data_IF_585035914428
#
_entry.id   IF_585035914428
#
_cell.length_a   1.000
_cell.length_b   1.000
_cell.length_c   1.000
_cell.angle_alpha   90.00
_cell.angle_beta   90.00
_cell.angle_gamma   90.00
#
_symmetry.space_group_name_H-M   'P 1'
#
loop_
_entity.id
_entity.type
_entity.pdbx_description
1 polymer ?
#
# COMPACT_ATOMS: atom_id res chain seq x y z
N UNK A 1 35.39 22.07 4.77
CA UNK A 1 33.97 22.44 4.61
C UNK A 1 33.06 22.88 3.37
N UNK A 2 34.05 23.70 2.53
CA UNK A 2 33.98 24.48 1.42
C UNK A 2 33.70 23.36 0.38
N UNK A 3 34.76 22.53 0.30
CA UNK A 3 35.06 21.01 -0.63
C UNK A 3 33.78 20.38 -0.62
N UNK A 4 33.28 19.91 0.40
CA UNK A 4 32.30 18.68 0.75
C UNK A 4 30.72 18.97 0.04
N UNK A 5 30.68 20.41 -0.17
CA UNK A 5 29.17 20.86 -0.55
C UNK A 5 29.66 20.71 -2.39
N UNK A 6 30.66 21.18 -3.03
CA UNK A 6 31.01 20.93 -4.59
C UNK A 6 30.80 19.57 -4.66
N UNK A 7 31.47 18.31 -3.98
CA UNK A 7 31.38 17.10 -4.74
C UNK A 7 30.15 16.97 -4.67
N UNK A 8 28.98 17.48 -3.71
CA UNK A 8 27.76 16.80 -3.08
C UNK A 8 26.51 17.25 -4.56
N UNK A 9 27.02 18.73 -4.88
CA UNK A 9 26.31 19.12 -6.21
C UNK A 9 26.65 18.55 -7.32
N UNK A 10 28.01 18.33 -7.73
CA UNK A 10 28.48 17.62 -9.15
C UNK A 10 28.15 15.92 -9.12
N UNK A 11 27.68 15.46 -7.70
CA UNK A 11 26.93 14.10 -7.58
C UNK A 11 25.76 14.36 -8.22
N UNK A 12 25.11 14.89 -7.17
CA UNK A 12 23.77 14.86 -7.39
C UNK A 12 23.30 15.81 -9.21
N UNK A 13 24.10 16.40 -9.90
CA UNK A 13 23.91 16.53 -11.31
C UNK A 13 23.74 15.82 -11.77
N UNK A 14 24.99 14.84 -11.68
CA UNK A 14 25.81 13.34 -12.30
C UNK A 14 24.12 12.35 -12.33
N UNK A 15 23.56 12.15 -11.06
CA UNK A 15 22.38 11.36 -10.86
C UNK A 15 21.24 11.89 -11.71
N UNK A 16 21.06 13.33 -11.64
CA UNK A 16 19.78 13.44 -12.48
C UNK A 16 19.86 13.60 -14.04
N UNK A 17 21.44 13.84 -14.37
CA UNK A 17 21.38 13.53 -15.95
C UNK A 17 21.38 12.03 -16.68
N UNK A 18 21.89 11.17 -15.49
CA UNK A 18 21.74 9.92 -15.75
C UNK A 18 20.32 9.44 -15.76
N UNK A 19 19.22 9.67 -15.03
CA UNK A 19 17.66 9.77 -14.56
C UNK A 19 17.01 10.17 -15.82
N UNK A 20 17.58 11.29 -16.31
CA UNK A 20 16.98 12.10 -17.68
C UNK A 20 17.12 11.00 -18.55
N UNK A 21 18.34 10.44 -18.77
CA UNK A 21 19.25 10.19 -20.38
C UNK A 21 18.44 8.99 -20.42
N UNK A 22 18.48 8.32 -19.10
CA UNK A 22 17.86 6.15 -19.36
C UNK A 22 16.32 6.64 -18.78
N UNK A 23 16.17 7.53 -18.53
CA UNK A 23 14.41 7.55 -18.03
C UNK A 23 13.83 6.48 -16.97
N UNK A 24 13.00 6.82 -17.08
CA UNK A 24 12.70 5.54 -15.99
C UNK A 24 12.86 3.74 -15.60
N UNK A 25 13.78 3.73 -14.90
CA UNK A 25 13.97 2.49 -14.62
C UNK A 25 12.73 1.48 -14.98
N UNK A 26 13.08 -0.07 -15.79
CA UNK A 26 12.20 -0.86 -16.27
C UNK A 26 11.25 -1.72 -14.60
N UNK A 27 11.92 -1.71 -14.11
CA UNK A 27 11.53 -2.31 -12.68
C UNK A 27 11.20 -1.25 -11.73
N UNK A 28 11.20 -0.19 -12.15
CA UNK A 28 10.42 1.25 -11.55
C UNK A 28 12.20 1.52 -10.04
N UNK A 29 11.80 2.22 -9.35
CA UNK A 29 12.61 2.81 -8.53
C UNK A 29 12.38 2.58 -6.78
N UNK A 30 13.09 2.57 -6.12
CA UNK A 30 13.09 2.04 -4.75
C UNK A 30 12.97 3.11 -4.40
N UNK A 31 11.82 3.11 -3.17
CA UNK A 31 10.87 3.98 -2.39
C UNK A 31 11.73 4.23 -1.15
N UNK A 32 11.82 5.89 -0.33
CA UNK A 32 12.40 5.71 0.92
C UNK A 32 11.58 4.74 1.65
N UNK A 33 12.54 3.70 2.73
CA UNK A 33 12.07 2.91 3.60
C UNK A 33 11.00 3.20 3.79
N UNK A 34 9.86 3.21 5.08
CA UNK A 34 9.09 3.48 6.04
C UNK A 34 8.36 4.93 5.85
N UNK A 35 8.04 5.55 4.63
CA UNK A 35 7.66 6.48 4.06
C UNK A 35 5.91 6.62 4.77
N UNK A 36 5.05 5.40 4.54
CA UNK A 36 3.97 5.42 4.62
C UNK A 36 3.76 3.98 5.43
N UNK A 37 4.02 2.90 5.14
CA UNK A 37 3.65 1.57 5.35
C UNK A 37 5.66 1.10 5.32
N UNK A 38 5.63 0.55 6.29
CA UNK A 38 7.45 -0.22 6.42
C UNK A 38 7.47 -1.08 5.72
N UNK A 39 8.72 -1.09 5.09
CA UNK A 39 8.70 -2.10 3.73
C UNK A 39 8.98 -3.44 4.54
N UNK A 40 9.81 -3.69 5.68
CA UNK A 40 10.16 -4.43 6.72
C UNK A 40 9.03 -5.63 6.58
N UNK A 41 7.85 -4.86 6.62
CA UNK A 41 6.39 -5.50 7.21
C UNK A 41 6.00 -6.84 5.66
N UNK A 42 7.22 -6.07 4.61
CA UNK A 42 6.45 -7.26 3.53
C UNK A 42 8.28 -7.81 2.87
N UNK A 43 8.72 -8.12 3.93
CA UNK A 43 10.27 -8.70 3.67
C UNK A 43 10.20 -10.13 3.93
N UNK A 44 10.84 -10.43 2.42
CA UNK A 44 10.67 -12.62 2.31
C UNK A 44 9.09 -12.80 2.06
N UNK A 45 8.23 -11.39 1.29
CA UNK A 45 6.93 -11.74 1.82
C UNK A 45 6.85 -12.07 0.15
N UNK A 46 5.32 -11.94 -0.58
CA UNK A 46 5.24 -12.35 -1.66
C UNK A 46 5.99 -10.98 -2.93
N UNK A 47 6.41 -11.12 -4.10
CA UNK A 47 7.00 -10.17 -4.85
C UNK A 47 6.09 -8.59 -5.40
N UNK A 48 4.32 -8.89 -5.41
CA UNK A 48 3.89 -8.18 -5.73
C UNK A 48 3.42 -7.38 -4.85
N UNK A 49 3.52 -7.65 -3.44
CA UNK A 49 3.28 -7.13 -2.09
C UNK A 49 4.22 -6.27 -1.95
N UNK A 50 5.72 -6.82 -2.50
CA UNK A 50 6.61 -5.74 -1.89
C UNK A 50 6.52 -4.41 -2.95
N UNK A 51 6.62 -4.61 -4.31
CA UNK A 51 6.29 -3.79 -5.61
C UNK A 51 4.96 -2.60 -4.86
N UNK A 52 3.94 -3.16 -4.38
CA UNK A 52 2.45 -2.31 -3.94
C UNK A 52 3.13 -1.55 -3.21
N UNK A 53 3.54 -1.77 -1.82
CA UNK A 53 3.89 -1.47 -0.90
C UNK A 53 4.89 -0.24 -1.52
N UNK A 54 6.02 -0.55 -2.37
CA UNK A 54 7.30 0.15 -2.75
C UNK A 54 6.58 1.04 -3.59
N UNK A 55 5.31 1.42 -4.51
CA UNK A 55 4.85 2.16 -4.73
C UNK A 55 3.70 3.22 -4.15
N UNK A 56 3.45 2.57 -3.61
CA UNK A 56 2.54 3.66 -2.45
C UNK A 56 3.57 4.23 -1.05
N UNK A 57 5.02 3.99 -1.37
CA UNK A 57 5.77 4.82 -0.25
C UNK A 57 6.22 5.58 -1.34
N UNK A 58 6.74 5.71 -2.53
CA UNK A 58 7.28 6.25 -3.52
C UNK A 58 6.32 7.47 -4.32
N UNK A 59 5.26 7.21 -4.14
CA UNK A 59 4.21 7.94 -4.55
C UNK A 59 4.01 9.00 -3.29
N UNK A 60 3.77 8.90 -1.86
CA UNK A 60 4.08 9.39 -0.96
C UNK A 60 5.27 10.40 -0.93
N UNK A 61 6.18 9.75 -0.82
CA UNK A 61 7.13 10.55 -1.15
C UNK A 61 7.83 11.53 -1.94
N UNK A 62 7.21 11.36 -3.21
CA UNK A 62 6.82 12.68 -4.24
C UNK A 62 5.80 13.65 -3.94
N UNK A 63 5.29 13.56 -3.34
CA UNK A 63 3.89 14.26 -3.08
C UNK A 63 2.57 13.75 -3.92
N UNK A 64 2.28 12.70 -4.55
CA UNK A 64 1.72 12.00 -5.15
C UNK A 64 0.35 11.50 -4.50
N UNK A 65 -0.29 12.29 -3.56
CA UNK A 65 -0.97 11.33 -2.98
C UNK A 65 -2.33 10.57 -2.43
N UNK A 66 -2.96 10.92 -3.61
CA UNK A 66 -4.22 10.68 -4.59
C UNK A 66 -3.50 9.00 -5.25
N UNK A 67 -2.56 9.29 -5.50
CA UNK A 67 -1.74 7.62 -6.67
C UNK A 67 -1.13 7.16 -5.12
N UNK A 68 -0.71 8.15 -4.09
CA UNK A 68 -0.63 6.81 -2.54
C UNK A 68 -1.88 5.98 -2.33
N UNK A 69 -3.25 7.13 -2.16
CA UNK A 69 -4.12 6.61 -1.70
C UNK A 69 -4.59 5.08 -2.29
N UNK A 70 -4.76 5.40 -3.70
CA UNK A 70 -4.82 3.91 -4.87
C UNK A 70 -3.85 2.90 -4.39
N UNK A 71 -2.56 3.03 -4.38
CA UNK A 71 -2.21 1.98 -4.01
C UNK A 71 -2.21 1.38 -2.81
N UNK A 72 -2.17 2.10 -1.48
CA UNK A 72 -2.88 1.73 -0.47
C UNK A 72 -4.16 0.71 -0.77
N UNK A 73 -4.82 1.27 -1.67
CA UNK A 73 -6.34 0.71 -1.45
C UNK A 73 -6.07 -0.82 -1.96
N UNK A 74 -5.33 -1.02 -3.47
CA UNK A 74 -4.95 -1.95 -3.92
C UNK A 74 -4.03 -2.72 -2.67
N UNK A 75 -3.02 -2.42 -2.38
CA UNK A 75 -2.81 -2.99 -0.88
C UNK A 75 -3.69 -4.03 0.31
N UNK A 76 -4.32 -3.16 0.16
CA UNK A 76 -5.23 -3.75 1.79
C UNK A 76 -6.50 -4.40 1.01
N UNK A 77 -6.85 -4.72 -0.23
CA UNK A 77 -7.47 -5.13 -1.73
C UNK A 77 -6.69 -7.08 -1.79
N UNK A 78 -5.32 -6.68 -1.81
CA UNK A 78 -4.30 -8.04 -2.07
C UNK A 78 -4.17 -8.54 -1.14
N UNK A 79 -4.05 -8.01 -0.08
CA UNK A 79 -3.99 -8.66 1.71
C UNK A 79 -5.11 -9.41 2.44
N UNK A 80 -6.37 -8.94 1.47
CA UNK A 80 -7.28 -9.32 2.30
C UNK A 80 -7.65 -10.77 1.64
N UNK A 81 -7.41 -10.85 -0.02
CA UNK A 81 -7.53 -11.95 -1.02
C UNK A 81 -6.36 -12.92 -0.30
N UNK A 82 -5.30 -12.21 0.39
CA UNK A 82 -4.51 -13.47 0.61
C UNK A 82 -4.94 -14.41 1.40
N UNK A 83 -5.47 -13.41 2.75
CA UNK A 83 -6.05 -14.04 3.25
C UNK A 83 -6.92 -15.09 3.68
N UNK A 84 -7.86 -14.85 2.77
CA UNK A 84 -8.46 -15.81 2.50
C UNK A 84 -8.50 -17.11 1.50
N UNK A 85 -7.58 -16.74 0.53
CA UNK A 85 -6.46 -17.77 -0.30
C UNK A 85 -5.89 -18.88 0.63
N UNK A 86 -5.17 -18.44 1.63
CA UNK A 86 -4.24 -18.80 2.42
C UNK A 86 -4.92 -20.25 3.72
N UNK A 87 -6.03 -19.66 3.68
CA UNK A 87 -7.19 -20.32 4.37
C UNK A 87 -8.20 -21.68 3.52
N UNK A 88 -7.76 -21.50 2.22
CA UNK A 88 -8.79 -22.10 1.56
C UNK A 88 -10.07 -21.72 1.27
N UNK A 89 -10.52 -20.51 1.52
CA UNK A 89 -11.93 -20.15 1.75
C UNK A 89 -12.34 -18.79 0.62
N UNK A 90 -11.32 -18.91 -0.43
CA UNK A 90 -11.44 -17.52 -1.32
C UNK A 90 -13.11 -17.59 -2.05
N UNK A 91 -13.53 -18.77 -1.85
CA UNK A 91 -14.71 -18.45 -2.48
C UNK A 91 -15.59 -18.01 -1.48
N UNK A 92 -15.71 -17.52 -0.39
CA UNK A 92 -16.73 -16.56 0.51
C UNK A 92 -16.63 -15.18 0.03
N UNK A 93 -15.51 -14.80 -0.86
CA UNK A 93 -15.20 -13.69 -1.28
C UNK A 93 -15.20 -13.72 -2.89
N UNK A 94 -16.26 -14.64 -3.62
CA UNK A 94 -16.31 -14.34 -4.69
C UNK A 94 -17.82 -14.32 -4.82
N UNK A 95 -18.09 -13.86 -6.71
CA UNK A 95 -19.13 -13.33 -7.02
C UNK A 95 -19.30 -14.98 -7.73
N UNK A 96 -20.78 -14.98 -8.18
CA UNK A 96 -21.49 -16.21 -8.92
C UNK A 96 -20.60 -16.48 -10.16
N UNK A 97 -20.14 -15.14 -10.63
CA UNK A 97 -19.13 -16.04 -12.04
C UNK A 97 -17.60 -16.52 -11.42
N UNK A 98 -17.23 -16.38 -10.19
CA UNK A 98 -15.87 -16.60 -9.95
C UNK A 98 -15.50 -15.08 -9.32
N UNK A 99 -15.23 -14.35 -10.03
CA UNK A 99 -14.52 -13.08 -9.72
C UNK A 99 -14.76 -12.35 -8.44
N UNK A 100 -13.33 -12.16 -7.51
CA UNK A 100 -13.03 -11.71 -6.22
C UNK A 100 -14.28 -10.17 -5.96
N UNK A 101 -15.00 -9.88 -5.01
CA UNK A 101 -16.08 -8.86 -5.02
C UNK A 101 -15.36 -7.28 -4.91
N UNK A 102 -15.84 -6.37 -4.55
CA UNK A 102 -15.18 -5.40 -4.58
C UNK A 102 -14.57 -4.48 -3.08
N UNK A 103 -13.89 -3.88 -3.21
CA UNK A 103 -13.01 -3.96 -1.90
C UNK A 103 -14.20 -3.48 -0.32
N UNK A 104 -15.64 -2.71 -1.20
CA UNK A 104 -16.49 -2.67 0.13
C UNK A 104 -17.29 -4.38 0.68
N UNK A 105 -17.20 -5.36 -0.46
CA UNK A 105 -18.06 -6.41 0.67
C UNK A 105 -17.06 -7.14 0.80
N UNK A 106 -15.91 -7.33 0.41
CA UNK A 106 -14.13 -8.16 0.70
C UNK A 106 -13.81 -7.42 2.16
N UNK A 107 -14.01 -6.06 2.67
CA UNK A 107 -14.43 -5.97 4.12
C UNK A 107 -14.84 -6.04 5.11
N UNK A 108 -16.75 -6.28 4.37
CA UNK A 108 -16.94 -7.10 4.79
C UNK A 108 -17.33 -8.12 5.45
N UNK A 109 -16.77 -8.98 4.50
CA UNK A 109 -16.27 -10.45 4.91
C UNK A 109 -15.75 -10.80 5.51
N UNK A 110 -14.28 -9.99 5.49
CA UNK A 110 -13.19 -10.10 6.65
C UNK A 110 -13.36 -9.74 7.81
N UNK A 111 -14.21 -8.67 8.12
CA UNK A 111 -14.81 -8.37 9.57
C UNK A 111 -15.49 -9.80 10.46
N UNK A 112 -16.51 -10.12 9.30
CA UNK A 112 -17.52 -11.24 9.72
C UNK A 112 -17.05 -12.13 10.03
N UNK A 113 -15.41 -12.61 9.21
CA UNK A 113 -15.27 -14.33 9.03
C UNK A 113 -14.64 -14.90 10.01
N UNK A 114 -14.90 -16.00 10.68
CA UNK A 114 -14.47 -16.58 11.88
C UNK A 114 -13.83 -17.42 12.26
N UNK A 115 -12.69 -17.86 10.21
CA UNK A 115 -11.62 -18.49 10.97
C UNK A 115 -10.06 -17.52 11.31
N UNK A 116 -10.36 -16.39 11.88
CA UNK A 116 -9.58 -15.51 12.38
C UNK A 116 -10.55 -14.44 13.11
N UNK A 117 -9.39 -13.61 13.89
CA UNK A 117 -10.01 -12.68 14.90
C UNK A 117 -9.64 -11.65 14.82
N UNK A 118 -9.82 -10.48 14.31
CA UNK A 118 -9.11 -8.92 13.75
C UNK A 118 -9.44 -8.27 15.10
N UNK A 119 -8.39 -7.80 15.20
CA UNK A 119 -8.39 -6.50 16.51
C UNK A 119 -9.61 -5.31 16.16
N UNK A 120 -10.19 -5.10 17.26
CA UNK A 120 -11.60 -3.99 17.14
C UNK A 120 -10.87 -2.87 16.67
N UNK A 121 -9.50 -2.64 16.43
CA UNK A 121 -9.33 -1.47 15.84
C UNK A 121 -8.48 -1.41 14.36
N UNK A 122 -8.55 -2.97 13.91
CA UNK A 122 -8.50 -3.42 12.59
C UNK A 122 -9.53 -2.91 12.05
N UNK A 123 -10.93 -3.90 12.33
CA UNK A 123 -12.13 -4.14 12.17
C UNK A 123 -12.60 -2.53 11.81
N UNK A 124 -12.11 -1.51 12.61
CA UNK A 124 -12.83 -0.11 12.65
C UNK A 124 -12.08 0.35 11.23
N UNK A 125 -10.50 0.29 11.52
CA UNK A 125 -9.49 0.87 10.38
C UNK A 125 -9.99 0.57 9.01
N UNK A 126 -10.31 -0.43 8.35
CA UNK A 126 -10.61 -0.75 6.98
C UNK A 126 -11.46 0.10 6.11
N UNK A 127 -13.08 0.35 7.35
CA UNK A 127 -13.73 1.44 6.42
C UNK A 127 -12.72 2.51 6.28
N UNK A 128 -12.13 3.31 6.41
CA UNK A 128 -11.13 4.25 6.68
C UNK A 128 -10.14 4.56 5.47
N UNK A 129 -9.44 3.11 5.47
CA UNK A 129 -8.66 3.36 4.67
C UNK A 129 -9.20 3.07 3.16
N UNK A 130 -10.73 2.51 3.22
CA UNK A 130 -11.27 2.44 2.14
C UNK A 130 -11.53 3.73 1.66
N UNK A 131 -12.24 4.25 2.55
CA UNK A 131 -13.18 5.44 2.24
C UNK A 131 -11.59 6.65 1.34
N UNK A 132 -10.87 7.11 1.86
CA UNK A 132 -9.40 7.54 1.72
C UNK A 132 -9.46 7.28 0.02
N UNK A 133 -8.57 5.60 -0.01
CA UNK A 133 -8.69 5.23 -1.66
C UNK A 133 -9.94 6.06 -2.52
N UNK A 134 -10.79 5.12 -1.99
CA UNK A 134 -12.08 5.52 -3.03
C UNK A 134 -12.30 7.16 -3.31
N UNK A 135 -12.53 8.06 -2.46
CA UNK A 135 -12.13 9.50 -2.82
C UNK A 135 -11.23 10.02 -3.79
N UNK A 136 -10.19 8.84 -3.69
CA UNK A 136 -9.09 9.19 -4.80
C UNK A 136 -8.92 9.00 -5.68
N UNK A 137 -9.30 7.55 -6.06
CA UNK A 137 -9.81 7.09 -7.33
C UNK A 137 -10.20 7.46 -7.83
N UNK A 138 -11.76 8.33 -7.37
CA UNK A 138 -13.55 8.35 -8.12
C UNK A 138 -13.56 9.67 -8.02
N UNK A 139 -13.43 10.69 -6.85
CA UNK A 139 -14.04 11.58 -6.38
C UNK A 139 -13.41 12.77 -7.42
N UNK A 140 -14.35 13.39 -8.30
CA UNK A 140 -14.02 14.60 -9.13
C UNK A 140 -13.42 15.84 -8.00
N UNK A 141 -14.01 15.67 -7.22
CA UNK A 141 -13.65 17.04 -5.98
C UNK A 141 -12.84 16.69 -4.98
N UNK A 142 -12.28 15.95 -4.73
CA UNK A 142 -11.30 15.15 -3.51
C UNK A 142 -10.21 14.72 -4.26
N UNK A 143 -8.95 15.84 -3.52
CA UNK A 143 -7.70 15.74 -4.32
C UNK A 143 -6.89 15.58 -2.75
N UNK A 144 -6.50 14.17 -2.99
CA UNK A 144 -5.88 13.69 -1.11
C UNK A 144 -4.71 14.88 -1.44
N UNK A 145 -4.48 15.11 0.19
CA UNK A 145 -3.40 16.02 0.44
C UNK A 145 -2.45 15.09 1.77
N UNK A 146 -1.40 15.31 2.38
CA UNK A 146 -0.43 14.65 2.74
C UNK A 146 -0.99 14.29 4.14
N UNK A 147 -2.02 15.13 4.97
CA UNK A 147 -2.57 14.86 6.19
C UNK A 147 -3.78 13.88 5.79
N UNK A 148 -4.30 13.82 4.71
CA UNK A 148 -5.27 12.31 4.41
C UNK A 148 -4.51 11.27 4.59
N UNK A 149 -3.07 10.93 4.10
CA UNK A 149 -2.36 9.92 4.01
C UNK A 149 -1.88 9.61 5.96
N UNK A 150 -1.03 10.36 6.17
CA UNK A 150 -0.82 10.69 7.60
C UNK A 150 -1.94 10.60 8.53
N UNK A 151 -3.24 10.32 8.69
CA UNK A 151 -4.14 10.05 9.21
C UNK A 151 -4.48 8.70 9.15
N UNK A 152 -4.12 7.91 8.11
CA UNK A 152 -4.76 6.83 7.97
C UNK A 152 -3.39 5.59 8.31
N UNK A 153 -2.27 6.13 7.99
CA UNK A 153 -0.58 5.36 7.98
C UNK A 153 -0.63 4.47 9.44
N UNK A 154 -0.95 5.24 10.34
CA UNK A 154 -1.24 4.12 11.78
C UNK A 154 -2.02 2.67 11.39
N UNK A 155 -3.19 3.12 10.77
CA UNK A 155 -4.17 2.38 10.71
C UNK A 155 -3.96 1.41 9.81
N UNK A 156 -3.08 1.62 8.42
CA UNK A 156 -3.06 0.84 7.81
C UNK A 156 -1.55 0.17 7.89
N UNK A 157 -0.72 0.22 9.03
CA UNK A 157 0.39 -0.30 9.52
C UNK A 157 -0.27 -1.19 10.14
N UNK A 158 -1.36 -1.63 11.13
CA UNK A 158 -1.62 -2.46 11.46
C UNK A 158 -2.96 -3.25 10.99
N UNK A 159 -3.50 -2.98 9.70
CA UNK A 159 -3.90 -3.70 9.85
C UNK A 159 -3.60 -4.57 8.46
N UNK A 160 -2.17 -4.28 7.84
CA UNK A 160 -1.33 -4.99 6.96
C UNK A 160 -0.72 -5.79 7.83
N UNK A 161 0.01 -5.48 9.11
CA UNK A 161 0.46 -6.61 9.92
C UNK A 161 -0.35 -7.76 10.55
N UNK A 162 -1.80 -7.47 10.82
CA UNK A 162 -2.57 -8.77 10.88
C UNK A 162 -2.79 -9.27 9.70
N UNK A 163 -3.72 -9.00 8.93
CA UNK A 163 -3.35 -9.61 7.40
C UNK A 163 -2.41 -10.61 6.71
N UNK A 164 -0.97 -10.18 7.18
CA UNK A 164 -0.46 -10.93 6.96
C UNK A 164 0.74 -12.18 7.59
N UNK A 165 0.00 -11.99 8.77
CA UNK A 165 0.16 -13.05 9.99
C UNK A 165 -1.06 -13.85 9.51
N UNK A 166 -2.32 -13.52 9.37
CA UNK A 166 -3.57 -14.40 9.14
C UNK A 166 -3.18 -15.31 7.81
N UNK A 167 -2.00 -14.47 6.68
CA UNK A 167 -2.20 -15.26 5.46
C UNK A 167 -1.00 -16.22 5.78
N UNK A 168 -0.04 -16.47 6.19
CA UNK A 168 0.66 -17.23 6.69
C UNK A 168 2.29 -16.65 6.01
N UNK A 169 2.09 -15.01 6.00
CA UNK A 169 3.21 -14.27 5.38
C UNK A 169 4.18 -13.49 6.18
N UNK A 170 4.25 -14.07 7.64
CA UNK A 170 4.66 -13.28 8.87
C UNK A 170 4.64 -14.62 9.37
#
# INVERSE_FOLDING_TARGET
MIEDNEIFKAAKAIQEDISYSLGAPAQGILAPRNAVIPAILFDRTRGYLVKIANQANGAYANGWYDACAVMLRRLLETLIIEAFESRGIAQNIQNSSGDFLFLRDLIDRTISEKAWNLSRNAKSAMPRLKDVGDKSAHSRRFNAVRSDIDKISDDLRLVAEELLVISGLR
#
